data_IF_972395816725
#
_entry.id   IF_972395816725
#
_cell.length_a   1.000
_cell.length_b   1.000
_cell.length_c   1.000
_cell.angle_alpha   90.00
_cell.angle_beta   90.00
_cell.angle_gamma   90.00
#
_symmetry.space_group_name_H-M   'P 1'
#
loop_
_entity.id
_entity.type
_entity.pdbx_description
1 polymer ?
#
# COMPACT_ATOMS: atom_id res chain seq x y z
N UNK A 1 -2.81 14.26 17.89
CA UNK A 1 -3.93 13.97 17.55
C UNK A 1 -3.26 12.87 16.60
N UNK A 2 -4.71 11.80 17.39
CA UNK A 2 -4.67 10.34 16.47
C UNK A 2 -5.32 10.18 15.42
N UNK A 3 -5.62 9.54 14.31
CA UNK A 3 -6.35 9.53 13.12
C UNK A 3 -6.40 8.12 13.04
N UNK A 4 -7.62 7.75 12.85
CA UNK A 4 -7.41 6.03 12.00
C UNK A 4 -7.52 6.47 10.27
N UNK A 5 -6.75 5.70 9.45
CA UNK A 5 -6.98 5.48 8.15
C UNK A 5 -8.31 5.34 7.72
N UNK A 6 -8.82 5.66 6.69
CA UNK A 6 -9.85 5.93 5.85
C UNK A 6 -9.72 5.38 5.07
N UNK A 7 -10.19 3.90 4.45
CA UNK A 7 -9.86 2.85 3.58
C UNK A 7 -10.68 3.12 2.19
N UNK A 8 -11.27 4.13 2.28
CA UNK A 8 -12.08 4.73 1.25
C UNK A 8 -11.24 5.85 0.13
N UNK A 9 -10.78 6.61 1.06
CA UNK A 9 -10.20 7.90 0.32
C UNK A 9 -8.28 7.67 0.59
N UNK A 10 -7.88 6.54 1.28
CA UNK A 10 -6.49 6.07 1.08
C UNK A 10 -6.10 4.84 0.12
N UNK A 11 -4.82 5.00 -0.11
CA UNK A 11 -4.35 4.13 -0.92
C UNK A 11 -3.20 3.46 -0.61
N UNK A 12 -2.50 2.51 -1.02
CA UNK A 12 -1.27 1.89 -0.66
C UNK A 12 -0.82 1.85 -2.19
N UNK A 13 -0.06 2.42 -2.95
CA UNK A 13 0.28 2.12 -4.16
C UNK A 13 1.52 1.49 -4.38
N UNK A 14 2.14 0.67 -5.64
CA UNK A 14 3.50 0.70 -5.72
C UNK A 14 3.61 0.21 -7.64
N UNK A 15 4.83 0.96 -8.20
CA UNK A 15 5.26 1.00 -9.41
C UNK A 15 6.74 0.68 -9.59
N UNK A 16 6.90 -0.53 -10.29
CA UNK A 16 7.88 -1.22 -11.09
C UNK A 16 8.68 -1.47 -12.41
N UNK A 17 9.52 -0.85 -12.70
CA UNK A 17 10.10 -1.00 -13.85
C UNK A 17 10.36 -2.94 -14.49
N UNK A 18 9.66 -2.78 -15.13
CA UNK A 18 9.58 -3.98 -16.55
C UNK A 18 10.17 -3.87 -17.55
N UNK A 19 11.33 -4.72 -17.86
CA UNK A 19 12.25 -5.01 -18.91
C UNK A 19 13.00 -3.68 -19.33
N UNK A 20 12.83 -2.48 -18.04
CA UNK A 20 13.27 -0.67 -18.27
C UNK A 20 12.37 -0.23 -18.89
N UNK A 21 11.44 -0.60 -20.12
CA UNK A 21 10.68 -0.55 -20.66
C UNK A 21 8.90 0.42 -20.42
N UNK A 22 8.61 -0.58 -19.71
CA UNK A 22 7.08 -0.52 -19.25
C UNK A 22 7.40 -0.19 -17.31
N UNK A 23 6.25 0.14 -17.10
CA UNK A 23 6.23 0.30 -15.86
C UNK A 23 4.59 -0.16 -15.29
N UNK A 24 5.06 -1.25 -14.36
CA UNK A 24 4.32 -2.05 -14.02
C UNK A 24 3.62 -0.89 -12.63
N UNK A 25 2.42 -0.93 -12.37
CA UNK A 25 1.59 -0.01 -11.40
C UNK A 25 0.46 -1.19 -10.42
N UNK A 26 0.77 -1.02 -9.35
CA UNK A 26 -0.37 -1.66 -8.28
C UNK A 26 -0.37 -1.08 -7.08
N UNK A 27 -1.36 -2.03 -6.80
CA UNK A 27 -2.13 -1.41 -5.51
C UNK A 27 -2.53 -2.23 -4.33
N UNK A 28 -2.44 -2.17 -3.14
CA UNK A 28 -3.22 -3.23 -2.47
C UNK A 28 -4.80 -2.67 -1.92
N UNK A 29 -5.94 -3.29 -1.92
CA UNK A 29 -7.14 -3.43 -2.00
C UNK A 29 -7.90 -3.26 -0.48
N UNK A 30 -6.76 -3.79 0.72
CA UNK A 30 -6.83 -3.64 1.78
C UNK A 30 -6.19 -2.94 2.51
N UNK A 31 -6.18 -1.72 2.85
CA UNK A 31 -5.49 -1.08 3.94
C UNK A 31 -6.40 -1.03 5.34
N UNK A 32 -5.44 -0.53 6.09
CA UNK A 32 -5.99 0.05 7.54
C UNK A 32 -4.17 0.32 8.51
N UNK A 33 -5.27 1.09 9.55
CA UNK A 33 -3.60 2.17 10.21
C UNK A 33 -4.25 3.28 10.87
N UNK A 34 -3.53 3.80 11.01
CA UNK A 34 -3.60 5.04 12.18
C UNK A 34 -2.29 5.90 12.27
N UNK A 35 -2.27 7.31 12.73
CA UNK A 35 -1.12 8.26 12.60
C UNK A 35 -1.50 9.23 14.06
N UNK A 36 -0.25 9.81 13.94
CA UNK A 36 -0.43 10.94 15.29
C UNK A 36 -0.04 12.08 14.96
N UNK A 37 -0.45 12.82 14.60
CA UNK A 37 0.29 14.22 14.38
C UNK A 37 0.49 15.08 15.02
N UNK A 38 1.43 15.50 15.69
CA UNK A 38 1.96 16.39 16.70
C UNK A 38 2.34 17.80 15.95
N UNK A 39 1.30 18.96 15.93
CA UNK A 39 1.40 20.06 14.84
C UNK A 39 2.67 21.03 15.80
N UNK A 40 2.92 20.70 17.12
CA UNK A 40 3.58 21.64 18.02
C UNK A 40 4.92 20.89 17.89
N UNK A 41 5.04 19.47 17.83
CA UNK A 41 6.44 18.74 17.40
C UNK A 41 6.56 17.78 16.27
N UNK A 42 6.74 18.26 14.95
CA UNK A 42 6.25 17.58 14.12
C UNK A 42 7.20 15.88 13.93
N UNK A 43 8.30 15.95 15.00
CA UNK A 43 9.61 15.19 15.13
C UNK A 43 8.45 13.68 15.73
N UNK A 44 7.60 14.11 16.55
CA UNK A 44 7.10 13.37 17.95
C UNK A 44 5.55 12.47 16.62
N UNK A 45 5.25 12.66 15.35
CA UNK A 45 4.58 12.42 14.42
C UNK A 45 4.99 10.99 14.44
N UNK A 46 3.82 10.03 14.06
CA UNK A 46 4.31 8.72 13.87
C UNK A 46 3.25 8.04 12.69
N UNK A 47 2.97 7.27 11.92
CA UNK A 47 2.06 6.44 11.54
C UNK A 47 2.39 4.94 11.41
N UNK A 48 1.63 3.91 11.74
CA UNK A 48 1.26 2.64 11.49
C UNK A 48 0.54 2.29 10.28
N UNK A 49 0.75 1.54 9.15
CA UNK A 49 -0.24 1.09 8.15
C UNK A 49 -0.05 -0.46 7.91
N UNK A 50 -0.91 -1.34 7.87
CA UNK A 50 -1.12 -2.74 7.55
C UNK A 50 -1.86 -2.86 6.19
N UNK A 51 -1.48 -3.64 5.00
CA UNK A 51 -1.65 -3.88 3.84
C UNK A 51 -1.58 -5.80 4.17
N UNK A 52 -3.24 -5.95 3.34
CA UNK A 52 -3.35 -7.80 2.83
C UNK A 52 -2.63 -7.94 1.81
N UNK A 53 -1.97 -8.26 2.24
CA UNK A 53 -0.05 -8.70 0.84
C UNK A 53 -1.32 -9.38 -0.25
N UNK A 54 -1.93 -10.32 0.19
CA UNK A 54 -3.37 -11.13 -0.93
C UNK A 54 -4.15 -10.26 -1.43
N UNK A 55 -4.24 -9.08 -1.12
CA UNK A 55 -4.96 -8.44 -1.60
C UNK A 55 -4.45 -7.43 -2.71
N UNK A 56 -3.46 -8.14 -3.05
CA UNK A 56 -2.30 -7.21 -4.26
C UNK A 56 -3.67 -7.46 -5.49
N UNK A 57 -3.24 -6.04 -6.62
CA UNK A 57 -4.15 -5.84 -7.68
C UNK A 57 -2.75 -4.95 -8.50
N UNK A 58 -2.93 -5.51 -9.90
CA UNK A 58 -1.57 -5.02 -10.65
C UNK A 58 -2.84 -5.02 -12.50
N UNK A 59 -4.17 -5.57 -12.02
CA UNK A 59 -5.27 -5.24 -12.93
C UNK A 59 -4.59 -6.12 -14.05
N UNK A 60 -3.92 -7.39 -13.59
CA UNK A 60 -3.75 -8.39 -14.03
C UNK A 60 -3.49 -9.63 -13.80
N UNK A 61 -5.07 -10.50 -13.61
CA UNK A 61 -5.44 -11.81 -12.54
C UNK A 61 -3.98 -12.94 -13.12
N UNK A 62 -3.51 -13.23 -13.90
CA UNK A 62 -2.20 -14.40 -13.94
C UNK A 62 -1.17 -13.51 -13.07
N UNK A 63 -0.60 -12.48 -13.32
CA UNK A 63 -0.14 -11.83 -12.74
C UNK A 63 -0.53 -11.60 -11.05
N UNK A 64 -1.23 -11.21 -10.31
CA UNK A 64 -1.38 -11.39 -9.66
C UNK A 64 -1.75 -12.39 -8.83
N UNK A 65 -2.25 -13.27 -9.49
CA UNK A 65 -2.21 -15.21 -9.10
C UNK A 65 -0.23 -15.35 -8.48
N UNK A 66 0.29 -15.01 -9.60
CA UNK A 66 1.40 -15.43 -9.83
C UNK A 66 2.32 -14.31 -8.36
N UNK A 67 2.04 -13.72 -8.09
CA UNK A 67 2.70 -12.68 -6.89
C UNK A 67 2.06 -12.54 -5.27
N UNK A 68 0.96 -13.79 -5.39
CA UNK A 68 0.53 -14.36 -4.28
C UNK A 68 1.29 -15.90 -3.78
N UNK A 69 1.57 -16.41 -4.64
CA UNK A 69 2.29 -17.96 -4.59
C UNK A 69 3.33 -17.88 -3.83
N UNK A 70 4.17 -19.07 -3.90
CA UNK A 70 5.89 -18.70 -2.71
C UNK A 70 6.50 -18.00 -3.66
N UNK A 71 6.82 -18.59 -5.08
CA UNK A 71 7.18 -17.77 -5.74
C UNK A 71 7.82 -16.19 -5.39
N UNK A 72 6.91 -15.84 -4.43
CA UNK A 72 7.33 -14.60 -3.74
C UNK A 72 6.74 -13.90 -2.67
#
# INVERSE_FOLDING_TARGET
>A
MAWNIDATHSQATFSVKHMMISTVRGHFEVLSGQLNIDEAHPENSWVEAEVDAASINTRDPKRDGHLKSPDF
#
